data_IF_479209148686
#
_entry.id   IF_479209148686
#
_cell.length_a   1.000
_cell.length_b   1.000
_cell.length_c   1.000
_cell.angle_alpha   90.00
_cell.angle_beta   90.00
_cell.angle_gamma   90.00
#
_symmetry.space_group_name_H-M   'P 1'
#
loop_
_entity.id
_entity.type
_entity.pdbx_description
1 polymer ?
#
# COMPACT_ATOMS: atom_id res chain seq x y z
N UNK A 1 9.64 -5.33 15.37
CA UNK A 1 9.26 -6.38 16.14
C UNK A 1 8.29 -5.32 17.71
N UNK A 2 6.78 -5.38 16.79
CA UNK A 2 5.94 -4.36 18.00
C UNK A 2 5.33 -5.96 18.58
N UNK A 3 5.33 -6.08 19.97
CA UNK A 3 5.05 -6.79 21.06
C UNK A 3 3.57 -6.37 21.16
N UNK A 4 2.27 -7.25 20.48
CA UNK A 4 1.18 -7.02 21.69
C UNK A 4 1.23 -7.89 22.64
N UNK A 5 0.34 -7.02 23.44
CA UNK A 5 0.37 -6.78 25.35
C UNK A 5 -0.30 -8.67 24.82
N UNK A 6 -0.14 -9.46 25.69
CA UNK A 6 -0.57 -11.06 25.85
C UNK A 6 -2.26 -10.84 26.94
N UNK A 7 -3.08 -11.38 26.04
CA UNK A 7 -4.30 -11.23 26.84
C UNK A 7 -4.62 -12.66 27.54
N UNK A 8 -4.61 -12.83 28.19
CA UNK A 8 -5.02 -13.78 29.48
C UNK A 8 -6.32 -14.32 29.00
N UNK A 9 -6.12 -15.91 28.85
CA UNK A 9 -7.07 -16.86 28.38
C UNK A 9 -8.40 -16.69 29.30
N UNK A 10 -9.54 -16.26 28.29
CA UNK A 10 -11.09 -16.40 29.33
C UNK A 10 -12.27 -17.17 28.56
N UNK A 11 -12.77 -18.10 28.83
CA UNK A 11 -13.52 -19.38 27.93
C UNK A 11 -14.15 -19.04 26.97
N UNK A 12 -14.09 -20.05 26.37
CA UNK A 12 -15.39 -20.66 25.42
C UNK A 12 -16.28 -19.42 24.95
N UNK A 13 -16.22 -18.78 24.00
CA UNK A 13 -17.28 -18.56 23.30
C UNK A 13 -17.50 -19.41 22.02
N UNK A 14 -17.85 -20.48 21.40
CA UNK A 14 -18.83 -20.75 20.64
C UNK A 14 -19.46 -20.23 20.05
N UNK A 15 -18.47 -19.45 18.71
CA UNK A 15 -18.81 -18.25 17.86
C UNK A 15 -19.69 -19.80 17.16
N UNK A 16 -20.82 -18.66 16.51
CA UNK A 16 -21.61 -19.38 15.14
C UNK A 16 -20.60 -19.36 14.11
N UNK A 17 -20.16 -20.24 13.35
CA UNK A 17 -19.77 -20.44 12.04
C UNK A 17 -20.78 -19.51 11.21
N UNK A 18 -20.93 -17.86 11.28
CA UNK A 18 -21.36 -16.87 10.45
C UNK A 18 -20.45 -16.59 9.87
N UNK A 19 -20.33 -16.95 8.39
CA UNK A 19 -19.19 -16.70 7.05
C UNK A 19 -19.22 -15.22 7.11
N UNK A 20 -18.35 -15.13 7.55
CA UNK A 20 -17.47 -13.87 7.46
C UNK A 20 -16.74 -13.77 5.97
N UNK A 21 -17.81 -13.10 5.09
CA UNK A 21 -16.77 -13.11 3.45
C UNK A 21 -15.27 -12.51 3.28
N UNK A 22 -14.50 -11.96 4.50
CA UNK A 22 -13.29 -11.60 4.31
C UNK A 22 -12.63 -12.50 5.37
N UNK A 23 -11.23 -12.51 5.23
CA UNK A 23 -10.23 -13.22 5.98
C UNK A 23 -9.36 -11.51 7.37
N UNK A 24 -9.10 -12.87 7.99
CA UNK A 24 -8.11 -11.58 9.18
C UNK A 24 -7.35 -11.22 8.73
N UNK A 25 -6.66 -10.25 8.84
CA UNK A 25 -5.50 -10.03 8.45
C UNK A 25 -3.99 -10.86 8.27
N UNK A 26 -4.05 -11.36 9.61
CA UNK A 26 -2.80 -12.60 10.01
C UNK A 26 -2.93 -13.47 8.67
N UNK A 27 -4.04 -14.21 8.25
CA UNK A 27 -4.34 -15.38 7.42
C UNK A 27 -2.65 -15.22 5.99
N UNK A 28 -2.85 -16.33 5.85
CA UNK A 28 -1.72 -16.24 5.02
C UNK A 28 -1.77 -17.75 3.84
N UNK A 29 -2.62 -18.52 3.92
CA UNK A 29 -3.48 -19.18 3.33
C UNK A 29 -3.50 -19.29 1.56
N UNK A 30 -3.33 -18.73 0.76
CA UNK A 30 -3.75 -18.51 -0.88
C UNK A 30 -4.83 -19.79 -1.34
N UNK A 31 -4.36 -20.96 -0.88
CA UNK A 31 -5.90 -21.68 -1.19
C UNK A 31 -7.29 -21.43 -0.67
N UNK A 32 -7.14 -20.56 0.14
CA UNK A 32 -8.65 -20.00 1.04
C UNK A 32 -9.70 -20.03 -0.41
N UNK A 33 -10.76 -20.27 -0.81
CA UNK A 33 -11.78 -20.24 -0.99
C UNK A 33 -12.40 -18.52 -1.55
N UNK A 34 -12.39 -17.56 -0.43
CA UNK A 34 -12.03 -16.39 -0.73
C UNK A 34 -11.19 -15.33 -1.32
N UNK A 35 -10.03 -16.09 -1.68
CA UNK A 35 -8.58 -15.57 -2.20
C UNK A 35 -9.28 -16.39 -4.10
N UNK A 36 -9.11 -17.17 -4.09
CA UNK A 36 -9.15 -18.03 -5.28
C UNK A 36 -9.79 -17.06 -6.86
N UNK A 37 -10.29 -16.25 -6.63
CA UNK A 37 -11.07 -15.56 -7.48
C UNK A 37 -10.45 -14.25 -7.75
N UNK A 38 -9.52 -14.19 -7.04
CA UNK A 38 -8.53 -12.86 -7.17
C UNK A 38 -7.19 -13.75 -7.56
N UNK A 39 -6.52 -14.84 -7.45
CA UNK A 39 -5.84 -15.34 -7.84
C UNK A 39 -6.33 -15.36 -9.95
N UNK A 40 -7.46 -15.85 -9.55
CA UNK A 40 -8.39 -15.47 -11.38
C UNK A 40 -7.87 -14.22 -12.17
N UNK A 41 -8.26 -13.27 -10.76
CA UNK A 41 -7.92 -11.65 -11.79
C UNK A 41 -6.47 -11.64 -12.55
N UNK A 42 -5.64 -11.95 -11.85
CA UNK A 42 -4.21 -11.54 -11.63
C UNK A 42 -3.48 -12.96 -12.84
N UNK A 43 -4.34 -13.77 -13.24
CA UNK A 43 -4.07 -14.88 -14.36
C UNK A 43 -2.73 -15.94 -13.59
N UNK A 44 -2.56 -15.80 -11.99
CA UNK A 44 -1.68 -16.77 -11.05
C UNK A 44 -2.49 -18.14 -11.32
N UNK A 45 -1.69 -19.06 -12.24
CA UNK A 45 -1.39 -19.79 -12.20
C UNK A 45 -0.35 -21.24 -11.86
N UNK A 46 -0.53 -22.21 -11.66
CA UNK A 46 0.81 -23.48 -11.27
C UNK A 46 1.46 -23.03 -12.40
N UNK A 47 1.16 -23.64 -13.88
CA UNK A 47 2.18 -23.53 -15.36
C UNK A 47 2.51 -21.83 -15.04
N UNK A 48 1.64 -20.87 -15.36
CA UNK A 48 2.02 -19.07 -14.97
C UNK A 48 3.76 -18.76 -14.73
N UNK A 49 2.84 -19.35 -13.14
CA UNK A 49 3.86 -19.10 -12.21
C UNK A 49 5.28 -19.61 -12.40
N UNK A 50 5.37 -20.66 -12.98
CA UNK A 50 6.88 -21.40 -13.61
C UNK A 50 7.47 -20.46 -14.76
N UNK A 51 6.20 -20.33 -15.65
CA UNK A 51 7.42 -19.72 -16.46
C UNK A 51 7.43 -18.46 -16.78
N UNK A 52 5.87 -17.55 -16.48
CA UNK A 52 6.62 -16.12 -15.99
C UNK A 52 7.88 -16.22 -15.14
N UNK A 53 8.01 -16.51 -13.94
CA UNK A 53 9.28 -16.05 -12.96
C UNK A 53 10.73 -17.00 -13.74
N UNK A 54 10.63 -18.21 -14.63
CA UNK A 54 11.69 -18.08 -15.47
C UNK A 54 12.16 -17.16 -16.40
N UNK A 55 11.03 -16.77 -17.09
CA UNK A 55 11.40 -15.02 -18.48
C UNK A 55 11.78 -14.17 -17.43
N UNK A 56 11.07 -13.44 -16.13
CA UNK A 56 11.37 -12.64 -15.63
C UNK A 56 13.06 -12.39 -15.15
N UNK A 57 13.44 -13.84 -14.56
CA UNK A 57 14.88 -14.12 -14.09
C UNK A 57 15.60 -13.81 -15.26
N UNK A 58 15.60 -14.38 -16.51
CA UNK A 58 16.18 -14.39 -17.39
C UNK A 58 16.25 -13.19 -17.67
N UNK A 59 15.58 -11.71 -18.25
CA UNK A 59 15.45 -10.95 -18.61
C UNK A 59 16.03 -10.27 -17.53
N UNK A 60 16.12 -9.88 -16.53
CA UNK A 60 16.79 -9.43 -15.58
C UNK A 60 18.52 -10.00 -15.30
N UNK A 61 18.52 -11.58 -15.54
CA UNK A 61 20.17 -11.48 -15.40
C UNK A 61 21.05 -11.02 -16.76
N UNK A 62 20.53 -10.90 -17.85
CA UNK A 62 20.77 -10.28 -19.04
C UNK A 62 21.29 -8.75 -19.06
N UNK A 63 20.56 -8.31 -17.77
CA UNK A 63 20.77 -7.07 -17.83
C UNK A 63 22.37 -6.44 -17.04
N UNK A 64 23.22 -5.76 -17.76
CA UNK A 64 24.73 -5.66 -17.23
C UNK A 64 25.48 -4.29 -16.53
N UNK A 65 23.82 -3.74 -16.32
CA UNK A 65 24.44 -2.65 -15.25
C UNK A 65 24.20 -2.30 -14.02
N UNK A 66 23.59 -4.10 -13.68
CA UNK A 66 22.21 -3.71 -12.62
C UNK A 66 23.23 -5.50 -12.11
N UNK A 67 22.91 -5.95 -10.64
CA UNK A 67 23.25 -6.89 -9.79
C UNK A 67 21.67 -7.05 -9.59
N UNK A 68 20.74 -7.82 -10.50
CA UNK A 68 19.30 -8.08 -9.68
C UNK A 68 18.83 -8.61 -8.67
N UNK A 69 18.16 -8.94 -7.47
CA UNK A 69 17.54 -9.70 -7.04
C UNK A 69 17.14 -10.64 -7.62
N UNK A 70 17.55 -12.21 -7.79
CA UNK A 70 16.48 -12.89 -8.56
C UNK A 70 15.89 -14.01 -7.87
N UNK A 71 15.44 -13.66 -5.98
CA UNK A 71 14.60 -14.56 -5.35
C UNK A 71 13.36 -14.86 -6.34
N UNK A 72 12.50 -15.78 -5.94
CA UNK A 72 11.51 -16.11 -6.42
C UNK A 72 10.10 -15.21 -5.66
N UNK A 73 10.66 -14.81 -4.08
CA UNK A 73 9.84 -14.36 -3.57
C UNK A 73 9.66 -12.91 -3.74
N UNK A 74 10.39 -12.28 -4.25
CA UNK A 74 10.93 -10.67 -4.68
C UNK A 74 10.47 -10.59 -5.86
N UNK A 75 10.67 -11.36 -6.59
CA UNK A 75 9.95 -11.63 -7.93
C UNK A 75 8.13 -11.87 -8.28
N UNK A 76 7.61 -12.59 -7.53
CA UNK A 76 6.47 -13.17 -7.34
C UNK A 76 5.62 -11.85 -6.88
N UNK A 77 6.26 -10.65 -6.24
CA UNK A 77 5.53 -9.50 -6.10
C UNK A 77 4.44 -8.94 -7.51
N UNK A 78 6.50 -8.21 -8.27
CA UNK A 78 6.15 -7.91 -9.18
C UNK A 78 5.74 -8.76 -10.28
N UNK A 79 5.51 -9.67 -10.77
CA UNK A 79 5.04 -10.55 -11.53
C UNK A 79 3.18 -10.81 -10.99
N UNK A 80 2.94 -10.62 -9.61
CA UNK A 80 1.34 -10.93 -9.13
C UNK A 80 0.83 -9.23 -9.43
N UNK A 81 1.47 -7.93 -9.11
CA UNK A 81 0.77 -6.83 -9.50
C UNK A 81 0.85 -6.41 -10.58
N UNK A 82 1.50 -7.22 -11.68
CA UNK A 82 1.59 -7.09 -12.87
C UNK A 82 0.58 -8.17 -13.29
N UNK A 83 -0.23 -8.88 -13.39
CA UNK A 83 -0.62 -10.02 -13.41
C UNK A 83 -0.47 -11.08 -14.71
N UNK A 84 1.05 -11.53 -13.66
CA UNK A 84 1.57 -11.98 -14.92
C UNK A 84 2.12 -12.16 -15.93
N UNK A 85 1.99 -10.82 -16.35
CA UNK A 85 2.57 -9.84 -17.31
C UNK A 85 4.11 -9.58 -17.64
N UNK A 86 4.96 -10.56 -18.04
CA UNK A 86 6.18 -10.42 -17.73
C UNK A 86 7.10 -8.94 -17.85
N UNK A 87 6.89 -8.49 -19.25
CA UNK A 87 6.87 -7.46 -19.47
C UNK A 87 6.78 -6.21 -19.21
N UNK A 88 5.34 -5.84 -18.25
CA UNK A 88 5.47 -5.14 -17.50
C UNK A 88 6.13 -5.06 -15.62
N UNK A 89 5.91 -6.56 -15.27
CA UNK A 89 6.68 -6.77 -14.21
C UNK A 89 7.97 -6.53 -14.36
N UNK A 90 8.51 -6.96 -15.46
CA UNK A 90 10.39 -6.39 -15.46
C UNK A 90 10.54 -4.73 -15.68
N UNK A 91 9.32 -3.93 -16.21
CA UNK A 91 9.77 -2.65 -16.19
C UNK A 91 9.81 -2.01 -14.68
N UNK A 92 8.60 -2.72 -13.94
CA UNK A 92 8.04 -2.25 -12.59
C UNK A 92 9.50 -3.01 -11.60
N UNK A 93 10.03 -3.91 -11.80
CA UNK A 93 11.23 -4.31 -11.04
C UNK A 93 12.10 -3.34 -11.92
N UNK A 94 13.00 -3.15 -13.03
CA UNK A 94 13.68 -2.05 -13.33
C UNK A 94 13.18 -0.55 -12.89
N UNK A 95 12.14 0.26 -12.49
CA UNK A 95 11.68 1.27 -12.02
C UNK A 95 12.01 1.24 -10.29
N UNK A 96 11.41 0.27 -10.16
CA UNK A 96 12.27 0.14 -8.60
C UNK A 96 13.84 -0.17 -8.35
N UNK A 97 14.20 -0.89 -9.29
CA UNK A 97 15.97 -0.30 -8.74
C UNK A 97 16.48 0.95 -9.32
N UNK A 98 15.99 1.93 -10.02
CA UNK A 98 16.16 3.00 -10.85
C UNK A 98 15.74 3.90 -9.46
N UNK A 99 14.88 3.69 -8.93
CA UNK A 99 14.13 5.14 -7.68
C UNK A 99 14.92 4.34 -6.41
N UNK A 100 15.22 3.25 -6.18
CA UNK A 100 15.77 3.35 -4.90
C UNK A 100 17.40 3.59 -4.55
N UNK A 101 17.50 3.46 -6.02
CA UNK A 101 19.03 4.26 -6.57
C UNK A 101 19.33 5.77 -5.49
N UNK A 102 18.44 6.18 -6.24
CA UNK A 102 18.09 7.75 -5.89
C UNK A 102 17.80 7.73 -4.52
N UNK A 103 17.05 7.31 -4.00
CA UNK A 103 16.67 7.44 -2.45
C UNK A 103 17.48 7.04 -1.59
N UNK A 104 18.43 5.91 -1.94
CA UNK A 104 19.41 5.41 -1.07
C UNK A 104 20.11 6.73 -0.35
N UNK A 105 20.67 7.74 -1.25
CA UNK A 105 21.54 8.62 -0.64
C UNK A 105 20.93 9.54 0.20
N UNK A 106 19.38 9.37 0.28
CA UNK A 106 18.26 10.14 1.12
C UNK A 106 18.82 9.60 2.17
N UNK A 107 18.11 8.29 2.05
CA UNK A 107 17.86 7.32 3.11
C UNK A 107 18.89 6.98 4.25
N UNK A 108 20.52 7.33 3.62
CA UNK A 108 21.48 6.87 4.15
C UNK A 108 21.87 8.48 5.02
N UNK A 109 21.17 9.45 4.72
CA UNK A 109 20.99 10.39 5.67
C UNK A 109 20.19 10.55 6.52
N UNK A 110 19.53 9.97 6.64
CA UNK A 110 18.06 9.54 7.89
C UNK A 110 18.56 9.20 9.01
N UNK A 111 18.72 9.66 10.20
CA UNK A 111 19.24 9.05 11.45
C UNK A 111 17.88 9.11 12.30
N UNK A 112 17.10 7.71 12.44
CA UNK A 112 15.87 8.03 13.77
C UNK A 112 15.99 7.35 14.43
N UNK A 113 16.20 7.50 15.60
CA UNK A 113 15.91 6.54 17.10
C UNK A 113 14.38 5.56 16.71
N UNK A 114 14.64 4.36 17.53
CA UNK A 114 13.74 3.53 17.67
C UNK A 114 12.53 4.73 17.96
N UNK A 115 12.57 5.03 19.49
CA UNK A 115 11.57 6.29 19.59
C UNK A 115 10.98 7.01 19.02
N UNK A 116 11.86 7.48 18.32
CA UNK A 116 11.43 9.27 17.15
C UNK A 116 10.34 8.04 16.10
N UNK A 117 10.92 7.13 15.46
CA UNK A 117 9.74 6.23 15.06
C UNK A 117 8.37 6.11 15.56
N UNK A 118 8.47 5.46 16.56
CA UNK A 118 7.52 5.16 17.41
C UNK A 118 6.32 6.29 17.42
N UNK A 119 6.88 7.45 17.84
CA UNK A 119 5.95 8.96 18.40
C UNK A 119 5.69 8.96 16.52
N UNK A 120 6.05 8.87 15.60
CA UNK A 120 5.39 9.60 14.35
C UNK A 120 3.92 8.87 14.36
N UNK A 121 3.58 7.65 14.73
CA UNK A 121 2.22 6.76 14.95
C UNK A 121 1.39 7.12 13.83
N UNK A 122 2.08 7.41 12.55
CA UNK A 122 1.44 7.69 11.22
C UNK A 122 0.50 6.79 10.38
N UNK A 123 0.55 5.79 10.43
CA UNK A 123 0.44 4.65 10.25
C UNK A 123 0.00 3.18 10.89
N UNK A 124 -1.00 2.44 10.90
CA UNK A 124 -1.71 1.50 11.11
C UNK A 124 -2.30 0.62 10.35
N UNK A 125 -1.95 -1.01 10.31
CA UNK A 125 -3.09 -1.71 9.83
C UNK A 125 -4.21 -2.34 10.49
N UNK A 126 -5.01 -2.51 10.05
CA UNK A 126 -6.39 -3.37 10.58
C UNK A 126 -6.25 -4.53 10.82
N UNK A 127 -6.40 -5.03 12.10
CA UNK A 127 -6.71 -6.13 11.85
C UNK A 127 -7.69 -7.56 11.21
N UNK A 128 -8.59 -6.42 10.58
CA UNK A 128 -9.40 -6.71 9.47
C UNK A 128 -9.17 -6.79 7.82
N UNK A 129 -9.49 -7.58 6.59
CA UNK A 129 -9.52 -6.89 5.43
C UNK A 129 -10.75 -6.53 5.40
N UNK A 130 -10.84 -6.00 4.47
CA UNK A 130 -11.68 -5.27 3.39
C UNK A 130 -12.94 -6.72 2.84
N UNK A 131 -14.00 -6.32 2.64
CA UNK A 131 -14.79 -7.27 1.81
C UNK A 131 -14.02 -8.10 0.62
N UNK A 132 -13.63 -7.17 0.20
CA UNK A 132 -12.89 -7.63 -1.19
C UNK A 132 -11.37 -8.12 -0.69
N UNK A 133 -11.13 -9.24 0.19
CA UNK A 133 -9.74 -9.30 0.87
C UNK A 133 -8.53 -8.35 1.25
N UNK A 134 -8.85 -6.94 0.55
CA UNK A 134 -7.44 -6.56 0.60
C UNK A 134 -7.33 -5.64 1.84
N UNK A 135 -5.96 -5.58 2.17
CA UNK A 135 -5.64 -5.51 3.49
C UNK A 135 -5.62 -3.72 3.54
N UNK A 136 -6.58 -2.98 4.62
CA UNK A 136 -6.76 -1.98 5.39
C UNK A 136 -5.84 -1.17 6.27
N UNK A 137 -5.06 -0.14 5.39
CA UNK A 137 -4.30 0.70 6.33
C UNK A 137 -4.73 2.33 6.41
N UNK A 138 -5.22 2.30 7.78
CA UNK A 138 -5.33 3.75 8.51
C UNK A 138 -4.29 5.04 8.13
N UNK A 139 -3.93 5.62 7.28
CA UNK A 139 -3.01 7.08 8.15
C UNK A 139 -3.26 8.31 8.66
N UNK A 140 -2.79 8.25 9.68
CA UNK A 140 -2.98 9.69 10.30
C UNK A 140 -1.77 10.63 9.33
N UNK A 141 -2.70 11.80 8.95
CA UNK A 141 -1.44 12.72 8.17
C UNK A 141 -1.43 13.97 8.80
N UNK A 142 -1.89 14.40 10.26
CA UNK A 142 -1.63 15.25 10.81
C UNK A 142 -0.42 15.35 12.14
N UNK A 143 0.65 15.08 10.84
CA UNK A 143 2.37 15.07 11.40
C UNK A 143 2.78 16.17 11.69
N UNK A 144 3.89 16.35 12.60
CA UNK A 144 4.50 17.44 13.24
C UNK A 144 5.65 17.37 12.45
N UNK A 145 5.80 18.48 11.35
CA UNK A 145 6.55 18.61 10.42
C UNK A 145 7.75 19.20 10.81
N UNK A 146 8.01 19.98 11.97
CA UNK A 146 8.57 20.32 13.00
C UNK A 146 9.79 19.77 13.73
N UNK A 147 9.46 18.27 13.60
CA UNK A 147 10.37 17.13 14.40
C UNK A 147 10.67 16.13 13.27
N UNK A 148 9.56 15.76 12.03
CA UNK A 148 10.04 14.81 11.41
C UNK A 148 10.17 15.64 10.03
N UNK A 149 10.73 14.89 9.31
CA UNK A 149 10.87 15.36 7.76
C UNK A 149 9.82 14.89 6.67
N UNK A 150 9.15 15.27 5.68
CA UNK A 150 8.35 14.23 4.84
C UNK A 150 9.61 12.81 4.24
N UNK A 151 10.17 13.04 4.07
CA UNK A 151 11.57 12.37 4.09
C UNK A 151 11.88 10.76 4.97
N UNK A 152 11.78 11.17 5.99
CA UNK A 152 11.62 10.42 7.45
C UNK A 152 10.63 9.52 7.84
N UNK A 153 9.38 9.96 7.32
CA UNK A 153 7.82 9.69 7.51
C UNK A 153 7.77 8.71 6.02
N UNK A 154 8.13 8.95 4.85
CA UNK A 154 8.38 8.24 3.81
C UNK A 154 9.25 7.09 3.91
N UNK A 155 10.14 6.97 4.23
CA UNK A 155 11.08 6.00 4.23
C UNK A 155 10.36 5.13 5.62
N UNK A 156 9.71 5.39 6.35
CA UNK A 156 8.86 4.31 7.37
C UNK A 156 7.56 3.74 6.58
N UNK A 157 7.11 4.49 5.94
CA UNK A 157 5.84 3.93 4.78
C UNK A 157 6.64 2.64 3.87
N UNK A 158 7.60 3.32 3.27
CA UNK A 158 8.26 2.12 2.46
C UNK A 158 8.64 0.94 3.14
N UNK A 159 9.28 1.02 4.21
CA UNK A 159 9.66 -0.24 5.51
C UNK A 159 8.31 -0.64 5.78
N UNK A 160 7.62 0.15 5.97
CA UNK A 160 6.01 -0.73 6.75
C UNK A 160 5.29 -1.02 5.03
N UNK A 161 5.26 -0.71 4.49
CA UNK A 161 4.72 -1.66 3.16
C UNK A 161 5.27 -2.79 2.21
N UNK A 162 6.80 -2.92 2.53
CA UNK A 162 7.55 -4.42 2.00
C UNK A 162 7.00 -5.41 3.18
N UNK A 163 7.42 -4.57 4.62
CA UNK A 163 6.75 -6.00 5.77
C UNK A 163 5.06 -6.29 5.18
N UNK A 164 4.24 -5.46 4.86
CA UNK A 164 2.72 -5.82 4.14
C UNK A 164 3.08 -6.95 3.12
N UNK A 165 3.90 -6.73 2.24
CA UNK A 165 4.27 -7.46 1.05
C UNK A 165 4.51 -9.01 1.47
N UNK A 166 5.34 -9.00 2.69
CA UNK A 166 5.41 -10.64 3.25
C UNK A 166 4.18 -11.51 3.19
N UNK A 167 3.37 -10.86 3.45
CA UNK A 167 1.56 -11.79 3.35
C UNK A 167 1.53 -12.40 1.45
N UNK A 168 1.33 -13.06 1.26
CA UNK A 168 1.16 -13.08 -0.14
C UNK A 168 -0.37 -13.16 -0.28
N UNK A 169 -1.02 -13.18 0.66
CA UNK A 169 -2.40 -12.82 0.43
C UNK A 169 -2.69 -11.35 0.15
N UNK A 170 -1.86 -10.35 0.52
CA UNK A 170 -1.79 -8.93 0.36
C UNK A 170 -1.10 -8.20 -1.17
N UNK A 171 -0.57 -9.54 -1.46
CA UNK A 171 0.20 -9.86 -2.84
C UNK A 171 -0.96 -10.04 -3.99
N UNK A 172 -1.60 -10.90 -3.44
CA UNK A 172 -2.87 -11.36 -4.56
C UNK A 172 -4.04 -10.48 -4.48
N UNK A 173 -4.38 -9.89 -2.85
CA UNK A 173 -5.60 -9.12 -2.99
C UNK A 173 -5.70 -7.47 -2.69
N UNK A 174 -4.38 -6.98 -2.80
CA UNK A 174 -3.90 -5.61 -2.72
C UNK A 174 -4.10 -5.24 -1.54
N UNK A 175 -4.20 -3.42 -1.44
CA UNK A 175 -4.48 -2.77 -0.68
C UNK A 175 -5.23 -1.97 -0.59
N UNK A 176 -6.38 -1.50 0.53
CA UNK A 176 -7.23 -0.33 0.86
C UNK A 176 -6.46 0.47 1.07
N UNK A 177 -6.52 1.93 1.04
CA UNK A 177 -5.84 2.71 2.38
C UNK A 177 -6.46 3.95 3.20
N UNK A 178 -7.31 4.75 3.97
CA UNK A 178 -7.75 5.38 3.87
C UNK A 178 -6.96 6.43 5.22
N UNK A 179 -6.52 7.75 4.76
CA UNK A 179 -5.67 8.93 4.53
C UNK A 179 -6.84 9.57 5.43
N UNK A 180 -6.15 10.43 6.99
CA UNK A 180 -6.97 10.85 8.06
C UNK A 180 -6.33 12.20 7.40
N UNK A 181 -6.96 13.46 7.09
CA UNK A 181 -5.93 14.79 7.18
C UNK A 181 -6.91 15.44 7.81
N UNK A 182 -7.85 15.27 9.17
CA UNK A 182 -7.85 15.70 10.29
C UNK A 182 -6.67 16.57 11.45
N UNK A 183 -6.55 17.62 11.43
CA UNK A 183 -5.25 17.99 11.76
C UNK A 183 -4.34 18.53 11.13
N UNK A 184 -4.15 18.58 9.54
CA UNK A 184 -3.72 18.90 9.09
C UNK A 184 -3.18 20.36 9.00
N UNK A 185 -2.29 20.92 8.78
CA UNK A 185 -1.94 22.13 9.18
C UNK A 185 -0.88 22.89 8.20
N UNK A 186 -0.72 24.08 8.07
CA UNK A 186 0.50 24.83 7.38
C UNK A 186 1.71 24.12 7.09
N UNK A 187 2.42 23.10 8.43
CA UNK A 187 4.14 22.74 8.16
C UNK A 187 3.66 21.39 7.44
N UNK A 188 2.43 20.68 7.49
CA UNK A 188 2.08 19.57 6.20
C UNK A 188 1.95 20.32 5.36
N UNK A 189 1.57 21.01 4.68
CA UNK A 189 1.46 21.99 3.34
C UNK A 189 2.82 22.07 2.69
N UNK A 190 3.51 22.82 3.82
CA UNK A 190 5.21 22.89 3.21
C UNK A 190 5.78 21.99 3.08
N UNK A 191 5.58 20.68 3.99
CA UNK A 191 6.19 19.44 3.45
C UNK A 191 6.13 18.72 2.01
N UNK A 192 4.92 19.06 1.47
CA UNK A 192 4.28 18.64 0.61
C UNK A 192 4.85 19.12 -0.94
N UNK A 193 6.26 18.92 -1.19
CA UNK A 193 6.42 19.42 -2.28
C UNK A 193 6.22 19.06 -3.62
N UNK A 194 6.28 19.47 -4.83
CA UNK A 194 5.67 18.58 -5.90
C UNK A 194 6.64 17.78 -6.20
N UNK A 195 8.05 17.43 -5.73
CA UNK A 195 8.83 16.28 -6.05
C UNK A 195 7.97 14.97 -5.25
N UNK A 196 7.83 15.53 -3.78
CA UNK A 196 7.31 14.52 -2.93
C UNK A 196 5.89 13.91 -3.35
N UNK A 197 5.12 14.53 -3.76
CA UNK A 197 3.83 14.65 -4.81
C UNK A 197 4.11 13.29 -5.05
N UNK A 198 4.88 13.93 -6.18
CA UNK A 198 5.03 12.96 -7.57
C UNK A 198 5.91 11.61 -7.24
N UNK A 199 6.69 11.51 -6.31
CA UNK A 199 7.62 10.72 -5.59
C UNK A 199 6.39 9.10 -5.10
N UNK A 200 5.78 10.17 -4.26
CA UNK A 200 4.59 9.07 -3.72
C UNK A 200 3.62 8.35 -4.50
N UNK A 201 3.29 9.45 -5.58
CA UNK A 201 1.87 8.75 -6.90
C UNK A 201 2.85 7.60 -7.54
N UNK A 202 4.12 7.99 -7.91
CA UNK A 202 5.44 6.77 -8.68
C UNK A 202 5.10 5.67 -7.60
N UNK A 203 5.00 6.06 -6.66
CA UNK A 203 5.20 4.56 -5.63
C UNK A 203 3.77 3.65 -5.47
N UNK A 204 2.99 4.78 -5.30
CA UNK A 204 1.69 3.77 -5.38
C UNK A 204 1.44 2.79 -6.50
N UNK A 205 1.49 3.61 -7.99
CA UNK A 205 1.22 2.75 -9.19
C UNK A 205 2.20 2.69 -9.63
N UNK A 206 3.28 2.85 -10.00
CA UNK A 206 4.38 2.22 -11.18
C UNK A 206 5.82 2.15 -10.32
N UNK A 207 6.19 1.97 -9.24
CA UNK A 207 7.18 1.41 -8.64
C UNK A 207 6.63 0.01 -7.62
N UNK A 208 6.15 0.21 -6.70
CA UNK A 208 6.12 -0.39 -5.70
C UNK A 208 5.00 -1.98 -6.01
N UNK A 209 5.54 -3.04 -5.74
CA UNK A 209 4.59 -4.21 -5.89
C UNK A 209 3.32 -4.45 -5.07
N UNK A 210 2.54 -3.80 -5.23
CA UNK A 210 1.57 -3.52 -4.38
C UNK A 210 0.33 -3.12 -5.31
N UNK A 211 -0.82 -4.21 -5.21
CA UNK A 211 -2.08 -4.09 -6.03
C UNK A 211 -3.06 -2.58 -4.77
N UNK A 212 -2.98 -1.08 -5.56
CA UNK A 212 -3.81 -0.48 -4.93
C UNK A 212 -5.23 -0.79 -5.42
N UNK A 213 -6.08 -0.90 -4.88
CA UNK A 213 -7.56 -1.61 -4.35
C UNK A 213 -8.06 -0.10 -4.49
N UNK A 214 -8.11 0.49 -3.42
CA UNK A 214 -8.94 2.04 -3.15
C UNK A 214 -8.00 3.17 -2.37
N UNK A 215 -8.12 4.54 -2.60
CA UNK A 215 -7.29 5.32 -1.48
C UNK A 215 -8.36 6.43 -1.21
N UNK A 216 -8.74 6.44 -0.05
CA UNK A 216 -9.82 7.29 0.47
C UNK A 216 -8.82 8.69 1.24
N UNK A 217 -9.35 9.76 0.57
CA UNK A 217 -8.82 10.98 1.55
C UNK A 217 -10.10 11.29 2.70
N UNK A 218 -9.84 11.20 3.66
CA UNK A 218 -10.98 11.67 4.53
C UNK A 218 -10.60 12.92 5.81
N UNK A 219 -11.56 13.79 5.77
CA UNK A 219 -11.50 15.13 6.70
C UNK A 219 -10.25 16.07 6.20
N UNK A 220 -9.83 16.08 4.42
CA UNK A 220 -9.16 17.12 4.16
C UNK A 220 -9.48 18.36 4.33
N UNK A 221 -9.03 19.25 5.12
CA UNK A 221 -9.06 20.66 5.08
C UNK A 221 -8.89 21.14 3.62
N UNK A 222 -9.37 22.74 3.95
CA UNK A 222 -9.10 23.43 2.23
C UNK A 222 -7.67 23.80 1.79
N UNK A 223 -6.74 23.76 2.49
CA UNK A 223 -5.50 23.52 2.64
C UNK A 223 -4.92 22.68 1.99
N UNK A 224 -5.25 21.11 1.93
CA UNK A 224 -5.20 20.61 1.08
C UNK A 224 -5.57 20.34 -0.34
N UNK A 225 -6.29 20.91 -1.31
CA UNK A 225 -6.77 21.68 -2.12
C UNK A 225 -5.71 21.50 -3.05
N UNK A 226 -4.32 22.36 -3.26
CA UNK A 226 -3.04 22.63 -4.26
C UNK A 226 -2.57 21.45 -3.70
N UNK A 227 -2.36 21.12 -2.88
CA UNK A 227 -1.37 19.69 -3.11
C UNK A 227 -2.33 18.55 -4.14
N UNK A 228 -3.75 18.25 -3.64
CA UNK A 228 -4.41 17.37 -4.46
C UNK A 228 -4.38 18.72 -6.46
N UNK A 229 -4.33 19.36 -6.44
CA UNK A 229 -4.21 19.92 -7.72
C UNK A 229 -3.04 19.57 -8.42
N UNK A 230 -1.59 19.56 -7.41
CA UNK A 230 -0.42 19.21 -8.14
C UNK A 230 -0.39 17.55 -8.37
N UNK A 231 -1.30 16.80 -7.11
CA UNK A 231 -1.43 15.22 -7.79
C UNK A 231 -2.18 14.86 -8.72
N UNK A 232 -3.21 15.66 -9.02
CA UNK A 232 -4.22 15.07 -9.80
C UNK A 232 -3.43 14.63 -11.72
N UNK A 233 -2.42 15.53 -12.14
CA UNK A 233 -1.92 15.18 -13.51
C UNK A 233 -1.25 14.22 -13.37
N UNK A 234 -0.89 13.61 -12.32
CA UNK A 234 0.37 12.64 -12.18
C UNK A 234 -0.47 11.04 -11.70
N UNK A 235 -1.81 10.98 -12.15
CA UNK A 235 -2.84 9.82 -11.22
C UNK A 235 -2.61 9.55 -12.65
N UNK A 236 -2.82 7.90 -12.74
CA UNK A 236 -3.31 7.32 -14.08
C UNK A 236 -4.83 7.60 -14.77
N UNK A 237 -4.95 7.48 -15.89
CA UNK A 237 -6.27 8.09 -16.49
C UNK A 237 -7.62 7.23 -16.08
N UNK A 238 -7.17 6.28 -15.27
CA UNK A 238 -8.23 4.99 -15.14
C UNK A 238 -8.59 5.53 -13.98
N UNK A 239 -7.54 6.21 -12.93
CA UNK A 239 -7.85 6.69 -11.65
C UNK A 239 -8.54 8.12 -11.96
N UNK A 240 -8.46 8.71 -12.92
CA UNK A 240 -9.07 10.52 -13.14
C UNK A 240 -10.16 10.23 -13.50
N UNK A 241 -10.52 9.34 -14.20
CA UNK A 241 -11.98 9.29 -14.91
C UNK A 241 -12.79 8.25 -13.81
N UNK A 242 -13.98 8.94 -12.79
CA UNK A 242 -15.23 8.38 -12.53
C UNK A 242 -15.91 7.37 -12.58
N UNK A 243 -15.59 6.69 -13.68
CA UNK A 243 -16.06 5.58 -14.32
C UNK A 243 -15.57 4.00 -13.85
N UNK A 244 -14.12 4.36 -13.18
CA UNK A 244 -13.76 3.14 -12.41
C UNK A 244 -14.01 3.24 -11.11
N UNK A 245 -15.31 1.89 -10.93
CA UNK A 245 -15.96 2.00 -9.50
C UNK A 245 -14.93 1.45 -8.46
N UNK A 246 -14.17 2.11 -7.72
CA UNK A 246 -13.59 1.59 -6.69
C UNK A 246 -11.79 2.22 -6.92
N UNK A 247 -11.21 3.47 -7.12
CA UNK A 247 -10.15 3.36 -6.90
C UNK A 247 -9.48 4.61 -6.42
N UNK A 248 -10.31 5.97 -6.00
CA UNK A 248 -9.74 6.90 -5.40
C UNK A 248 -11.14 7.83 -4.49
N UNK A 249 -11.04 7.89 -3.89
CA UNK A 249 -12.30 8.67 -3.22
C UNK A 249 -11.74 9.68 -2.44
N UNK A 250 -11.97 10.90 -3.14
CA UNK A 250 -11.60 12.15 -2.33
C UNK A 250 -13.01 12.77 -1.37
N UNK A 251 -13.01 12.90 -0.47
CA UNK A 251 -14.21 13.17 0.73
C UNK A 251 -13.18 14.97 1.03
N UNK A 252 -13.76 15.89 0.46
CA UNK A 252 -13.36 16.95 1.40
C UNK A 252 -14.06 17.85 1.89
N UNK A 253 -14.15 17.79 3.23
CA UNK A 253 -14.63 17.98 4.41
C UNK A 253 -16.05 18.93 4.48
N UNK A 254 -16.81 18.36 4.64
CA UNK A 254 -18.08 19.54 6.05
C UNK A 254 -18.94 18.14 7.12
N UNK A 255 -18.33 18.44 7.78
CA UNK A 255 -19.14 17.62 9.18
C UNK A 255 -20.99 17.68 8.48
N UNK A 256 -21.00 16.22 8.14
CA UNK A 256 -22.55 16.03 7.80
C UNK A 256 -22.20 14.48 8.62
N UNK A 257 -23.03 14.37 9.63
CA UNK A 257 -23.49 13.35 10.73
C UNK A 257 -22.11 11.54 10.25
N UNK A 258 -21.14 11.54 10.39
CA UNK A 258 -20.90 10.24 10.92
C UNK A 258 -22.07 8.96 11.05
N UNK A 259 -22.68 8.94 10.13
CA UNK A 259 -23.71 7.69 10.71
C UNK A 259 -23.22 6.37 9.98
N UNK A 260 -22.59 5.41 11.21
CA UNK A 260 -22.05 3.70 10.48
C UNK A 260 -21.98 3.52 9.00
N UNK A 261 -23.39 3.53 8.90
CA UNK A 261 -23.92 3.47 7.43
C UNK A 261 -22.89 3.67 6.23
N UNK A 262 -22.18 4.66 6.26
CA UNK A 262 -21.31 4.89 4.89
C UNK A 262 -20.04 4.04 4.99
N UNK A 263 -19.29 3.66 6.41
CA UNK A 263 -18.43 2.42 6.11
C UNK A 263 -18.91 1.51 5.20
N UNK A 264 -20.05 0.66 5.52
CA UNK A 264 -20.77 -0.11 5.25
C UNK A 264 -21.18 -0.41 3.44
N UNK A 265 -21.42 1.29 3.11
CA UNK A 265 -21.80 1.38 1.76
C UNK A 265 -20.35 1.43 0.92
N UNK A 266 -19.48 1.09 1.22
CA UNK A 266 -18.24 0.67 0.70
C UNK A 266 -17.72 -0.95 0.03
N UNK A 267 -18.60 -1.50 0.17
CA UNK A 267 -18.87 -3.24 -0.61
C UNK A 267 -18.88 -2.92 -1.90
#
# INVERSE_FOLDING_TARGET
MLAYPSTQQKKGITTDHSSTKFLRYEATDIDERSVLEYQKEINETPGNRTTCLEILQNELKNLKDLEPCLDEKFLLNFLRVSKFDTAKAFQRVLNYYKKFDVLTETYKKISFSLQKAQDLRHICISPYRCENNSFLVLGNCAIDYKKFTFAERFYLEILFVHELMENPINQICGGTYVFDYEGFDIHGYLAYSPGWIRMFLDFLVNIFPCRLKALHIVNAPSLFLPIWKIAYPFLPKKIQTRESGGYLHLRLGYKRECTEKSLYSLG
#
